data_IF_891877426939
#
_entry.id   IF_891877426939
#
_cell.length_a   1.000
_cell.length_b   1.000
_cell.length_c   1.000
_cell.angle_alpha   90.00
_cell.angle_beta   90.00
_cell.angle_gamma   90.00
#
_symmetry.space_group_name_H-M   'P 1'
#
loop_
_entity.id
_entity.type
_entity.pdbx_description
1 polymer ?
#
# COMPACT_ATOMS: atom_id res chain seq x y z
N UNK A 1 -11.59 4.80 10.97
CA UNK A 1 -11.85 6.19 11.53
C UNK A 1 -10.63 7.17 11.68
N UNK A 2 -10.77 8.31 11.08
CA UNK A 2 -9.64 8.88 10.62
C UNK A 2 -9.42 10.34 11.12
N UNK A 3 -8.78 11.19 11.74
CA UNK A 3 -8.73 12.77 11.88
C UNK A 3 -8.46 13.19 10.59
N UNK A 4 -8.56 13.99 10.09
CA UNK A 4 -8.02 15.13 9.59
C UNK A 4 -7.36 16.21 10.28
N UNK A 5 -6.26 16.82 10.54
CA UNK A 5 -5.68 17.47 11.35
C UNK A 5 -6.02 19.21 11.30
N UNK A 6 -6.32 19.70 12.00
CA UNK A 6 -6.99 21.35 12.00
C UNK A 6 -6.13 21.40 11.00
N UNK A 7 -6.14 22.82 9.94
CA UNK A 7 -5.63 23.77 9.13
C UNK A 7 -4.56 22.85 7.71
N UNK A 8 -5.53 21.51 7.75
CA UNK A 8 -5.06 20.38 6.13
C UNK A 8 -5.55 22.02 5.04
N UNK A 9 -6.67 22.00 5.22
CA UNK A 9 -6.78 22.78 4.05
C UNK A 9 -7.16 24.43 4.51
N UNK A 10 -6.99 25.54 3.79
CA UNK A 10 -7.36 26.55 3.88
C UNK A 10 -8.91 26.67 4.12
N UNK A 11 -8.84 27.34 5.37
CA UNK A 11 -10.26 28.03 5.90
C UNK A 11 -10.55 26.52 6.83
N UNK A 12 -10.07 25.77 7.16
CA UNK A 12 -10.39 24.57 8.07
C UNK A 12 -9.86 24.85 9.31
N UNK A 13 -10.36 25.22 10.76
CA UNK A 13 -9.52 25.45 11.78
C UNK A 13 -9.40 24.60 12.36
N UNK A 14 -10.48 23.89 12.67
CA UNK A 14 -11.05 22.44 13.78
C UNK A 14 -10.54 21.12 13.11
N UNK A 15 -10.47 20.33 13.69
CA UNK A 15 -9.66 18.64 13.42
C UNK A 15 -11.09 18.03 13.09
N UNK A 16 -11.25 17.50 11.67
CA UNK A 16 -12.65 16.98 11.65
C UNK A 16 -12.20 14.99 11.42
N UNK A 17 -13.28 14.62 12.47
CA UNK A 17 -13.52 13.22 12.26
C UNK A 17 -14.17 12.58 11.47
N UNK A 18 -13.71 11.84 10.50
CA UNK A 18 -14.37 10.96 9.39
C UNK A 18 -13.99 9.36 9.33
N UNK A 19 -14.44 9.34 7.98
CA UNK A 19 -14.23 7.44 7.55
C UNK A 19 -12.73 7.83 6.43
N UNK A 20 -11.99 6.77 6.77
CA UNK A 20 -10.89 6.58 5.47
C UNK A 20 -11.10 5.25 5.47
N UNK A 21 -10.61 4.67 4.18
CA UNK A 21 -10.05 3.67 3.16
C UNK A 21 -9.05 3.72 3.25
N UNK A 22 -8.25 2.29 3.42
CA UNK A 22 -6.68 2.65 2.36
C UNK A 22 -7.09 2.50 0.87
N UNK A 23 -5.83 3.30 0.41
CA UNK A 23 -5.36 2.64 -0.83
C UNK A 23 -4.99 1.67 -1.68
N UNK A 24 -4.76 1.36 -2.64
CA UNK A 24 -4.27 0.00 -2.88
C UNK A 24 -4.13 0.30 -4.09
N UNK A 25 -2.46 -0.35 -5.05
CA UNK A 25 -2.46 -0.23 -6.48
C UNK A 25 -2.64 -1.78 -6.97
N UNK A 26 -3.87 -1.77 -7.70
CA UNK A 26 -4.64 -3.04 -8.26
C UNK A 26 -3.89 -3.13 -9.55
N UNK A 27 -3.89 -4.45 -10.22
CA UNK A 27 -3.52 -5.17 -11.48
C UNK A 27 -4.58 -5.83 -12.24
N UNK A 28 -3.78 -6.59 -13.22
CA UNK A 28 -4.76 -7.33 -14.04
C UNK A 28 -4.25 -8.85 -13.51
N UNK A 29 -4.87 -9.53 -13.33
CA UNK A 29 -4.41 -11.23 -12.81
C UNK A 29 -3.81 -12.08 -14.23
N UNK A 30 -3.43 -11.58 -15.12
CA UNK A 30 -2.85 -12.04 -16.10
C UNK A 30 -1.85 -11.38 -16.24
N UNK A 31 -0.78 -11.07 -15.79
CA UNK A 31 0.04 -9.77 -15.78
C UNK A 31 1.20 -10.87 -15.93
N UNK A 32 2.78 -10.79 -16.17
CA UNK A 32 3.30 -12.11 -16.05
C UNK A 32 3.70 -11.82 -14.49
N UNK A 33 4.13 -12.65 -14.23
CA UNK A 33 4.67 -12.99 -12.40
C UNK A 33 5.83 -11.37 -12.05
N UNK A 34 6.58 -11.58 -13.36
CA UNK A 34 8.14 -10.86 -13.14
C UNK A 34 8.16 -9.53 -13.33
N UNK A 35 7.19 -9.08 -14.10
CA UNK A 35 6.40 -7.58 -14.27
C UNK A 35 6.18 -7.22 -12.92
N UNK A 36 5.33 -8.15 -12.49
CA UNK A 36 4.40 -7.43 -11.09
C UNK A 36 5.41 -7.65 -9.66
N UNK A 37 6.26 -8.56 -9.53
CA UNK A 37 7.51 -8.86 -8.69
C UNK A 37 8.10 -7.48 -9.03
N UNK A 38 8.79 -7.21 -10.27
CA UNK A 38 9.92 -6.35 -10.44
C UNK A 38 9.08 -4.28 -9.77
N UNK A 39 7.96 -4.73 -10.28
CA UNK A 39 6.86 -3.25 -9.84
C UNK A 39 7.20 -2.80 -8.45
N UNK A 40 6.56 -4.11 -7.75
CA UNK A 40 6.41 -4.35 -6.32
C UNK A 40 7.89 -4.09 -5.58
N UNK A 41 9.08 -4.63 -5.87
CA UNK A 41 10.35 -4.39 -5.70
C UNK A 41 10.62 -3.27 -5.73
N UNK A 42 10.32 -2.29 -7.41
CA UNK A 42 11.28 -1.37 -7.23
C UNK A 42 10.39 -0.17 -5.98
N UNK A 43 9.19 -0.49 -6.10
CA UNK A 43 8.33 0.64 -5.45
C UNK A 43 8.89 0.38 -4.21
N UNK A 44 9.15 -0.49 -3.70
CA UNK A 44 10.11 -0.48 -1.66
C UNK A 44 11.03 -0.61 -1.80
N UNK A 45 11.72 -0.89 -2.43
CA UNK A 45 12.84 -0.68 -2.23
C UNK A 45 13.67 0.77 -2.62
N UNK A 46 12.56 1.60 -3.50
CA UNK A 46 12.99 3.02 -3.40
C UNK A 46 12.35 4.00 -3.19
N UNK A 47 11.56 3.11 -1.69
CA UNK A 47 10.01 3.87 -1.15
C UNK A 47 10.84 5.38 0.05
N UNK A 48 11.68 5.45 0.20
CA UNK A 48 12.42 7.09 0.46
C UNK A 48 12.31 8.01 -1.06
N UNK A 49 12.55 7.98 -1.71
CA UNK A 49 12.46 8.35 -3.15
C UNK A 49 10.65 8.78 -3.38
N UNK A 50 9.84 7.97 -3.03
CA UNK A 50 8.47 8.02 -3.41
C UNK A 50 7.79 9.13 -2.26
N UNK A 51 8.65 8.86 -0.70
CA UNK A 51 8.32 9.71 0.63
C UNK A 51 8.51 10.85 0.19
N UNK A 52 9.58 11.30 -0.48
CA UNK A 52 9.87 12.99 -0.51
C UNK A 52 9.03 12.81 -1.99
N UNK A 53 8.16 12.68 -3.09
CA UNK A 53 7.68 13.35 -3.73
C UNK A 53 6.05 13.76 -3.55
N UNK A 54 5.78 12.94 -2.51
CA UNK A 54 4.04 13.21 -1.97
C UNK A 54 4.02 12.77 -0.18
N UNK A 55 3.36 13.43 0.60
CA UNK A 55 3.51 13.61 1.59
C UNK A 55 2.23 12.19 2.13
N UNK A 56 1.82 11.99 1.12
CA UNK A 56 0.46 10.77 1.73
C UNK A 56 1.32 9.57 1.53
N UNK A 57 2.31 9.40 0.94
CA UNK A 57 3.50 7.74 1.12
C UNK A 57 3.78 8.15 2.28
N UNK A 58 4.11 8.77 3.26
CA UNK A 58 4.85 8.88 4.51
C UNK A 58 4.20 7.64 5.27
N UNK A 59 2.51 7.24 4.83
CA UNK A 59 2.62 6.31 5.30
C UNK A 59 2.64 4.88 5.14
N UNK A 60 3.01 4.99 4.19
CA UNK A 60 3.68 3.03 3.46
C UNK A 60 4.46 3.26 4.46
N UNK A 61 4.77 1.70 4.21
CA UNK A 61 5.97 0.73 4.99
C UNK A 61 5.25 -0.73 4.17
N UNK A 62 6.58 -1.13 4.07
CA UNK A 62 6.28 -2.76 3.52
C UNK A 62 5.49 -3.44 4.91
N UNK A 63 6.02 -3.42 5.76
CA UNK A 63 4.90 -4.12 6.80
C UNK A 63 3.70 -4.17 7.19
N UNK A 64 3.08 -2.70 5.93
CA UNK A 64 1.52 -2.56 6.18
C UNK A 64 0.66 -3.00 4.82
N UNK A 65 1.60 -3.20 3.99
CA UNK A 65 1.81 -3.80 2.62
C UNK A 65 0.14 -4.61 2.29
N UNK A 66 0.61 -5.77 3.22
CA UNK A 66 -0.99 -6.74 2.95
C UNK A 66 -2.19 -6.04 4.16
N UNK A 67 -1.92 -5.16 4.65
CA UNK A 67 -3.23 -5.31 5.47
C UNK A 67 -4.43 -4.42 4.67
N UNK A 68 -5.60 -4.93 5.48
CA UNK A 68 -6.93 -4.60 5.04
C UNK A 68 -6.91 -4.69 3.59
N UNK A 69 -6.32 -5.49 2.58
CA UNK A 69 -6.75 -5.95 1.79
C UNK A 69 -8.22 -6.90 1.24
N UNK A 70 -8.85 -6.79 0.57
CA UNK A 70 -10.15 -7.69 0.10
C UNK A 70 -10.48 -8.17 -0.90
N UNK A 71 -9.03 -8.58 -1.64
CA UNK A 71 -8.87 -8.84 -3.13
C UNK A 71 -7.25 -9.74 -2.47
N UNK A 72 -7.39 -10.88 -3.53
CA UNK A 72 -5.98 -11.80 -3.47
C UNK A 72 -4.58 -10.99 -4.11
N UNK A 73 -3.21 -11.42 -3.61
CA UNK A 73 -2.49 -10.67 -4.12
C UNK A 73 -1.55 -11.33 -5.40
N UNK A 74 -1.42 -10.82 -6.42
CA UNK A 74 -0.74 -11.19 -7.72
C UNK A 74 0.22 -12.01 -7.25
N UNK A 75 0.71 -13.19 -7.97
CA UNK A 75 1.73 -13.87 -7.75
C UNK A 75 3.27 -13.40 -7.50
N UNK A 76 3.45 -12.65 -8.10
CA UNK A 76 4.66 -11.54 -8.29
C UNK A 76 4.72 -10.54 -6.91
N UNK A 77 3.40 -10.17 -6.29
CA UNK A 77 3.54 -9.56 -5.06
C UNK A 77 3.98 -10.21 -4.20
N UNK A 78 2.89 -11.35 -4.14
CA UNK A 78 3.64 -12.48 -2.89
C UNK A 78 4.66 -13.11 -2.82
N UNK A 79 5.28 -13.34 -3.64
CA UNK A 79 6.75 -13.66 -4.19
C UNK A 79 7.85 -12.50 -3.57
N UNK A 80 7.51 -11.37 -3.73
CA UNK A 80 8.59 -10.12 -2.97
C UNK A 80 8.30 -10.20 -1.78
N UNK A 81 7.28 -9.84 -1.21
CA UNK A 81 6.46 -9.70 0.05
C UNK A 81 7.36 -10.99 0.82
N UNK A 82 7.10 -12.00 0.70
CA UNK A 82 7.42 -13.39 1.39
C UNK A 82 8.81 -13.74 1.32
N UNK A 83 9.76 -12.91 0.62
CA UNK A 83 10.91 -12.81 0.33
C UNK A 83 11.81 -11.83 1.69
N UNK A 84 10.71 -10.72 1.75
CA UNK A 84 11.00 -9.63 2.47
C UNK A 84 10.30 -9.99 4.17
N UNK A 85 10.08 -11.30 4.22
CA UNK A 85 9.47 -11.83 5.76
C UNK A 85 8.36 -11.37 6.05
N UNK A 86 7.46 -10.78 4.98
CA UNK A 86 6.09 -10.30 5.17
C UNK A 86 5.04 -11.65 5.08
N UNK A 87 4.24 -11.61 6.91
CA UNK A 87 3.06 -12.68 6.85
C UNK A 87 1.95 -12.46 6.00
N UNK A 88 1.83 -13.49 4.98
CA UNK A 88 0.69 -13.09 4.26
C UNK A 88 -0.33 -14.09 4.34
N UNK A 89 -1.84 -13.76 4.87
CA UNK A 89 -3.04 -14.07 5.43
C UNK A 89 -3.44 -15.01 3.83
N UNK A 90 -3.65 -16.59 4.17
CA UNK A 90 -4.15 -17.36 3.11
C UNK A 90 -5.15 -16.54 2.32
N UNK A 91 -5.96 -15.96 2.98
CA UNK A 91 -7.57 -15.78 1.97
C UNK A 91 -6.52 -14.25 1.13
N UNK A 92 -5.06 -14.17 1.00
CA UNK A 92 -4.83 -13.20 0.10
C UNK A 92 -4.09 -13.99 -0.86
N UNK A 93 -3.56 -15.33 -0.74
CA UNK A 93 -2.78 -16.13 -1.57
C UNK A 93 -3.61 -16.19 -3.13
N UNK A 94 -4.57 -15.69 -3.63
CA UNK A 94 -5.20 -16.54 -4.63
C UNK A 94 -5.44 -18.18 -4.36
N UNK A 95 -6.62 -18.58 -5.41
CA UNK A 95 -6.61 -19.99 -5.85
C UNK A 95 -5.41 -20.20 -6.87
#
# INVERSE_FOLDING_TARGET
RYIIPANTYPGQSEAIETIAQPNFLACRADLPEDVVYEITKTIYENLSEIQNIHKATLAMSIEKATMGLAVPLHAGAVRYYSEKGIDISPSLMGE
#
